data_IF_732203968060
#
_entry.id   IF_732203968060
#
_cell.length_a   1.000
_cell.length_b   1.000
_cell.length_c   1.000
_cell.angle_alpha   90.00
_cell.angle_beta   90.00
_cell.angle_gamma   90.00
#
_symmetry.space_group_name_H-M   'P 1'
#
loop_
_entity.id
_entity.type
_entity.pdbx_description
1 polymer ?
#
# COMPACT_ATOMS: atom_id res chain seq x y z
N UNK A 1 -5.85 2.78 18.33
CA UNK A 1 -4.58 3.00 17.39
C UNK A 1 -3.94 2.29 17.10
N UNK A 2 -3.18 2.14 15.77
CA UNK A 2 -2.17 1.10 15.10
C UNK A 2 -0.95 1.79 14.87
N UNK A 3 -0.03 0.66 15.00
CA UNK A 3 1.47 1.41 15.33
C UNK A 3 1.86 0.77 13.55
N UNK A 4 2.51 2.03 13.09
CA UNK A 4 3.04 1.54 11.51
C UNK A 4 4.91 1.07 11.55
N UNK A 5 4.85 -0.09 11.29
CA UNK A 5 6.17 -0.48 11.34
C UNK A 5 7.32 -0.18 10.36
N UNK A 6 8.27 0.30 10.10
CA UNK A 6 9.52 0.58 9.11
C UNK A 6 10.57 -0.36 9.55
N UNK A 7 10.77 -0.60 9.26
CA UNK A 7 12.12 -1.63 9.78
C UNK A 7 12.33 -1.80 11.29
N UNK A 8 12.67 -1.20 11.66
CA UNK A 8 13.15 -1.40 13.33
C UNK A 8 12.37 0.33 13.93
N UNK A 9 11.98 0.82 12.72
CA UNK A 9 11.24 2.01 13.75
C UNK A 9 9.49 1.90 13.64
N UNK A 10 9.13 2.48 14.70
CA UNK A 10 7.90 2.23 15.41
C UNK A 10 7.33 3.91 15.11
N UNK A 11 6.15 4.05 14.68
CA UNK A 11 5.40 5.06 13.95
C UNK A 11 3.54 5.34 14.40
N UNK A 12 3.41 6.02 15.61
CA UNK A 12 1.92 6.53 15.86
C UNK A 12 1.38 6.65 14.29
N UNK A 13 1.99 7.52 13.43
CA UNK A 13 1.15 8.21 12.39
C UNK A 13 2.00 7.75 11.24
N UNK A 14 1.97 8.01 10.33
CA UNK A 14 2.48 7.91 8.74
C UNK A 14 1.49 8.99 7.66
N UNK A 15 2.21 9.85 6.87
CA UNK A 15 1.18 10.29 5.88
C UNK A 15 1.14 8.73 4.76
N UNK A 16 -0.25 8.43 4.35
CA UNK A 16 -0.39 7.25 4.02
C UNK A 16 -0.17 7.09 2.51
N UNK A 17 0.50 7.92 2.15
CA UNK A 17 1.18 8.02 1.03
C UNK A 17 2.77 7.79 1.07
N UNK A 18 2.88 8.38 1.86
CA UNK A 18 4.49 7.72 2.18
C UNK A 18 4.77 6.42 2.55
N UNK A 19 3.81 5.98 3.69
CA UNK A 19 3.83 4.54 3.92
C UNK A 19 3.25 3.51 3.18
N UNK A 20 2.41 3.92 2.04
CA UNK A 20 2.02 3.09 0.99
C UNK A 20 3.43 3.09 -0.13
N UNK A 21 3.97 4.09 -0.63
CA UNK A 21 5.20 4.27 -1.09
C UNK A 21 6.00 3.46 -0.38
N UNK A 22 6.82 3.12 1.02
CA UNK A 22 7.20 2.49 1.33
C UNK A 22 7.64 0.91 1.72
N UNK A 23 6.21 0.77 1.77
CA UNK A 23 5.46 -0.57 1.87
C UNK A 23 5.94 -1.50 0.01
N UNK A 24 5.03 -0.56 -0.67
CA UNK A 24 5.55 -0.98 -1.90
C UNK A 24 6.89 -1.72 -2.37
N UNK A 25 7.54 -0.10 -1.72
CA UNK A 25 9.11 -0.42 -2.50
C UNK A 25 9.92 -1.68 -1.39
N UNK A 26 9.32 -2.05 -0.51
CA UNK A 26 10.14 -3.14 0.25
C UNK A 26 9.30 -4.10 -0.25
N UNK A 27 8.34 -4.60 -0.92
CA UNK A 27 7.97 -5.46 -1.59
C UNK A 27 7.98 -5.53 -2.36
N UNK A 28 8.88 -4.65 -3.74
CA UNK A 28 8.89 -4.80 -4.85
C UNK A 28 10.74 -5.18 -4.34
N UNK A 29 11.57 -5.01 -3.50
CA UNK A 29 13.21 -4.96 -2.97
C UNK A 29 12.75 -6.99 -2.75
N UNK A 30 11.61 -7.27 -2.07
CA UNK A 30 11.60 -8.89 -2.13
C UNK A 30 11.69 -9.79 -2.91
N UNK A 31 10.35 -9.05 -3.85
CA UNK A 31 10.27 -9.68 -5.11
C UNK A 31 11.52 -10.17 -6.11
N UNK A 32 12.57 -8.74 -5.90
CA UNK A 32 13.47 -9.28 -7.26
C UNK A 32 14.46 -10.00 -6.02
N UNK A 33 14.85 -10.08 -5.05
CA UNK A 33 15.53 -10.88 -4.43
C UNK A 33 14.87 -12.73 -3.88
N UNK A 34 13.87 -12.68 -4.14
CA UNK A 34 13.27 -14.20 -3.56
C UNK A 34 12.55 -14.52 -5.30
N UNK A 35 11.88 -14.30 -5.74
CA UNK A 35 11.49 -14.49 -7.28
C UNK A 35 11.94 -15.00 -7.92
N UNK A 36 11.89 -16.19 -8.79
CA UNK A 36 12.20 -16.26 -10.07
C UNK A 36 11.73 -15.73 -11.19
N UNK A 37 12.24 -15.22 -12.42
CA UNK A 37 11.21 -14.70 -13.07
C UNK A 37 10.65 -15.62 -13.98
N UNK A 38 11.51 -16.75 -14.29
CA UNK A 38 11.16 -17.94 -15.35
C UNK A 38 9.88 -18.72 -15.37
N UNK A 39 10.31 -18.37 -13.26
CA UNK A 39 9.05 -19.77 -12.96
C UNK A 39 7.62 -18.53 -12.69
N UNK A 40 7.76 -17.61 -11.90
CA UNK A 40 6.86 -16.55 -11.57
C UNK A 40 6.34 -15.83 -11.88
N UNK A 41 5.31 -15.10 -12.33
CA UNK A 41 4.25 -13.90 -12.75
C UNK A 41 3.99 -13.15 -11.50
N UNK A 42 4.08 -11.87 -11.41
CA UNK A 42 3.49 -10.99 -10.62
C UNK A 42 2.67 -10.09 -11.01
N UNK A 43 1.69 -9.64 -10.54
CA UNK A 43 0.74 -8.96 -10.87
C UNK A 43 0.21 -7.47 -10.21
N UNK A 44 0.07 -6.70 -10.08
CA UNK A 44 -0.13 -5.46 -9.45
C UNK A 44 -1.71 -5.10 -9.50
N UNK A 45 -3.01 -4.99 -9.09
CA UNK A 45 -3.85 -4.47 -8.99
C UNK A 45 -3.97 -3.51 -8.14
N UNK A 46 -4.35 -2.35 -8.78
CA UNK A 46 -5.13 -0.96 -8.58
C UNK A 46 -6.53 -1.33 -7.54
N UNK A 47 -6.69 -0.49 -6.41
CA UNK A 47 -7.84 -0.56 -6.00
C UNK A 47 -8.98 -0.47 -6.67
N UNK A 48 -9.67 -1.63 -6.45
CA UNK A 48 -11.33 -1.40 -7.12
C UNK A 48 -11.82 0.24 -6.78
N UNK A 49 -12.45 0.70 -6.98
CA UNK A 49 -13.37 1.66 -7.31
C UNK A 49 -14.29 1.45 -6.43
N UNK A 50 -14.11 1.70 -4.89
CA UNK A 50 -15.67 1.05 -4.06
C UNK A 50 -16.38 1.76 -4.35
N UNK A 51 -17.93 1.45 -4.51
CA UNK A 51 -18.63 2.39 -4.28
C UNK A 51 -19.30 3.34 -3.16
N UNK A 52 -18.24 4.24 -3.04
CA UNK A 52 -18.44 5.27 -2.47
C UNK A 52 -19.51 6.21 -2.35
N UNK A 53 -20.31 5.44 -1.69
CA UNK A 53 -21.85 6.47 -1.25
C UNK A 53 -21.35 7.68 -1.66
N UNK A 54 -21.41 8.83 -2.35
CA UNK A 54 -21.69 9.85 -2.47
C UNK A 54 -23.13 10.41 -1.95
N UNK A 55 -23.72 10.00 -0.46
CA UNK A 55 -24.72 10.49 -0.23
C UNK A 55 -24.08 12.09 0.50
N UNK A 56 -25.19 13.32 -0.05
CA UNK A 56 -24.80 14.42 0.50
C UNK A 56 -23.47 15.28 0.48
N UNK A 57 -23.57 16.10 -0.82
CA UNK A 57 -23.74 17.33 -1.46
C UNK A 57 -24.98 17.89 -1.72
N UNK A 58 -25.69 18.44 -1.38
CA UNK A 58 -26.70 18.82 -1.35
C UNK A 58 -26.28 20.19 -0.14
N UNK A 59 -26.56 21.42 -0.66
CA UNK A 59 -26.79 22.74 0.49
C UNK A 59 -25.33 23.09 0.89
N UNK A 60 -24.58 23.91 -0.12
CA UNK A 60 -24.82 25.44 -0.10
C UNK A 60 -23.93 26.17 -1.27
#
# INVERSE_FOLDING_TARGET
MGIIMDGRKEYTTMDPMVAYRKALSTWAKWISKNMDPQKSRVFFRSPSLSHYNKFNKSVS
#
